data_IF_971127298241
#
_entry.id   IF_971127298241
#
_cell.length_a   1.000
_cell.length_b   1.000
_cell.length_c   1.000
_cell.angle_alpha   90.00
_cell.angle_beta   90.00
_cell.angle_gamma   90.00
#
_symmetry.space_group_name_H-M   'P 1'
#
loop_
_entity.id
_entity.type
_entity.pdbx_description
1 polymer ?
#
# COMPACT_ATOMS: atom_id res chain seq x y z
N UNK A 1 -20.03 -0.89 -15.14
CA UNK A 1 -20.41 0.72 -15.80
C UNK A 1 -21.69 0.37 -16.50
N UNK A 2 -21.53 -0.54 -17.80
CA UNK A 2 -22.65 -1.33 -18.58
C UNK A 2 -23.91 -1.40 -18.20
N UNK A 3 -23.57 -2.16 -16.71
CA UNK A 3 -24.90 -2.38 -15.66
C UNK A 3 -25.51 -1.07 -14.99
N UNK A 4 -24.70 -0.16 -14.58
CA UNK A 4 -25.00 0.97 -13.93
C UNK A 4 -25.58 2.06 -15.28
N UNK A 5 -25.52 1.81 -16.16
CA UNK A 5 -25.96 2.57 -17.50
C UNK A 5 -28.02 1.89 -18.39
N UNK A 6 -27.78 0.49 -17.87
CA UNK A 6 -28.78 -0.39 -17.83
C UNK A 6 -30.33 0.29 -18.10
N UNK A 7 -31.20 0.08 -18.72
CA UNK A 7 -31.96 0.61 -18.21
C UNK A 7 -33.35 0.03 -17.70
N UNK A 8 -32.97 -1.39 -17.42
CA UNK A 8 -33.29 -2.45 -16.46
C UNK A 8 -32.73 -2.16 -15.37
N UNK A 9 -31.19 -2.32 -15.64
CA UNK A 9 -30.30 -2.86 -14.05
C UNK A 9 -30.21 -1.38 -13.39
N UNK A 10 -29.88 -0.46 -13.91
CA UNK A 10 -29.56 0.99 -13.77
C UNK A 10 -30.62 2.17 -12.12
N UNK A 11 -31.74 1.16 -12.56
CA UNK A 11 -32.82 1.72 -11.29
C UNK A 11 -32.51 0.61 -9.84
N UNK A 12 -32.35 -0.77 -10.08
CA UNK A 12 -31.96 -1.42 -9.44
C UNK A 12 -30.74 -1.03 -8.47
N UNK A 13 -29.75 -0.61 -9.08
CA UNK A 13 -28.23 -0.92 -8.59
C UNK A 13 -28.47 0.91 -7.68
N UNK A 14 -28.88 1.72 -8.17
CA UNK A 14 -29.30 3.08 -7.95
C UNK A 14 -29.97 2.81 -5.99
N UNK A 15 -31.02 2.03 -6.31
CA UNK A 15 -31.97 2.15 -5.13
C UNK A 15 -31.50 0.89 -3.98
N UNK A 16 -30.35 -0.12 -4.36
CA UNK A 16 -30.22 -0.90 -3.41
C UNK A 16 -28.87 -0.67 -3.29
N UNK A 17 -27.44 0.08 -3.72
CA UNK A 17 -26.20 0.33 -3.68
C UNK A 17 -26.19 2.10 -3.03
N UNK A 18 -27.39 2.88 -2.74
CA UNK A 18 -27.41 3.98 -2.26
C UNK A 18 -27.38 3.74 -0.68
N UNK A 19 -26.73 4.69 -0.05
CA UNK A 19 -26.61 4.55 1.27
C UNK A 19 -27.15 5.80 2.65
N UNK A 20 -26.19 6.77 2.46
CA UNK A 20 -26.87 7.64 3.20
C UNK A 20 -27.78 8.76 2.85
N UNK A 21 -28.48 9.41 3.33
CA UNK A 21 -28.97 10.35 2.11
C UNK A 21 -28.58 11.49 1.92
N UNK A 22 -28.64 12.10 0.39
CA UNK A 22 -28.25 12.82 -0.16
C UNK A 22 -26.91 12.50 -0.84
N UNK A 23 -26.67 11.01 -0.67
CA UNK A 23 -25.42 10.66 -1.56
C UNK A 23 -25.54 10.23 -2.84
N UNK A 24 -24.88 10.55 -3.78
CA UNK A 24 -25.10 9.60 -5.01
C UNK A 24 -23.98 8.13 -5.39
N UNK A 25 -25.05 7.27 -5.44
CA UNK A 25 -24.86 6.36 -5.93
C UNK A 25 -23.76 5.80 -7.04
N UNK A 26 -23.74 6.83 -7.57
CA UNK A 26 -22.97 6.45 -9.09
C UNK A 26 -21.30 7.18 -8.57
N UNK A 27 -21.02 7.86 -7.75
CA UNK A 27 -20.32 8.79 -7.09
C UNK A 27 -19.20 7.94 -6.30
N UNK A 28 -20.26 6.98 -5.58
CA UNK A 28 -19.39 6.18 -4.37
C UNK A 28 -19.19 4.75 -5.14
N UNK A 29 -19.96 4.15 -5.99
CA UNK A 29 -19.23 2.73 -6.89
C UNK A 29 -17.92 3.68 -7.89
N UNK A 30 -18.21 4.63 -8.32
CA UNK A 30 -16.38 5.20 -8.80
C UNK A 30 -15.32 5.35 -8.20
N UNK A 31 -15.40 5.78 -6.58
CA UNK A 31 -15.08 5.52 -5.35
C UNK A 31 -14.39 4.37 -5.08
N UNK A 32 -15.12 3.25 -4.96
CA UNK A 32 -15.02 1.88 -4.76
C UNK A 32 -13.82 1.49 -5.49
N UNK A 33 -14.13 1.72 -7.10
CA UNK A 33 -13.51 1.23 -8.34
C UNK A 33 -12.28 1.89 -8.44
N UNK A 34 -12.02 3.03 -7.76
CA UNK A 34 -10.76 3.60 -7.60
C UNK A 34 -9.94 2.90 -6.53
N UNK A 35 -10.72 2.70 -5.24
CA UNK A 35 -9.85 1.41 -4.45
C UNK A 35 -9.57 0.59 -5.11
N UNK A 36 -10.30 -0.29 -5.44
CA UNK A 36 -10.03 -1.49 -6.07
C UNK A 36 -8.93 -1.44 -7.26
N UNK A 37 -8.85 -0.27 -8.14
CA UNK A 37 -7.67 -0.10 -9.39
C UNK A 37 -6.50 0.12 -8.41
N UNK A 38 -6.48 1.08 -7.29
CA UNK A 38 -5.23 1.27 -6.62
C UNK A 38 -4.53 0.11 -5.68
N UNK A 39 -5.52 -0.88 -5.58
CA UNK A 39 -5.21 -1.68 -4.21
C UNK A 39 -5.35 -3.19 -4.48
N UNK A 40 -6.23 -3.44 -6.07
CA UNK A 40 -6.07 -4.64 -6.55
C UNK A 40 -5.88 -5.00 -8.27
N UNK A 41 -6.30 -3.73 -8.73
CA UNK A 41 -6.04 -3.36 -10.34
C UNK A 41 -4.71 -3.37 -10.86
N UNK A 42 -4.91 -2.00 -12.13
CA UNK A 42 -3.55 -2.46 -12.51
C UNK A 42 -2.49 -1.17 -12.28
N UNK A 43 -3.27 0.12 -11.46
CA UNK A 43 -2.52 0.44 -10.66
C UNK A 43 -1.64 -0.07 -9.10
N UNK A 44 -2.20 -0.86 -9.24
CA UNK A 44 -1.94 -2.05 -8.05
C UNK A 44 -0.53 -2.45 -7.91
N UNK A 45 -0.62 -2.79 -8.84
CA UNK A 45 1.34 -3.18 -9.45
C UNK A 45 2.23 -1.91 -9.50
N UNK A 46 1.79 -0.76 -9.55
CA UNK A 46 2.83 0.02 -9.15
C UNK A 46 2.80 0.37 -7.99
N UNK A 47 1.12 0.64 -7.18
CA UNK A 47 1.62 0.66 -5.51
C UNK A 47 1.87 -0.12 -4.98
N UNK A 48 1.88 -1.35 -4.99
CA UNK A 48 2.39 -2.57 -4.31
C UNK A 48 3.27 -3.25 -5.03
N UNK A 49 3.75 -3.57 -5.95
CA UNK A 49 4.89 -4.31 -6.25
C UNK A 49 5.58 -3.26 -6.92
N UNK A 50 5.82 -2.51 -7.30
CA UNK A 50 6.74 -1.61 -7.98
C UNK A 50 7.74 -0.51 -6.06
N UNK A 51 6.54 -0.51 -5.45
CA UNK A 51 6.88 -0.16 -4.14
C UNK A 51 7.90 -1.37 -3.14
N UNK A 52 7.48 -2.28 -3.55
CA UNK A 52 8.43 -3.51 -2.83
C UNK A 52 9.56 -4.00 -3.33
N UNK A 53 9.93 -3.73 -4.82
CA UNK A 53 10.63 -4.02 -5.59
C UNK A 53 11.86 -2.77 -6.29
N UNK A 54 10.89 -1.75 -6.27
CA UNK A 54 11.49 -0.58 -7.08
C UNK A 54 13.23 -0.09 -6.19
N UNK A 55 13.88 -0.25 -7.15
CA UNK A 55 15.27 0.23 -6.52
C UNK A 55 16.13 -0.85 -5.79
N UNK A 56 15.52 -2.25 -5.35
CA UNK A 56 15.84 -3.65 -5.42
C UNK A 56 14.98 -4.31 -4.10
N UNK A 57 14.72 -5.61 -4.20
CA UNK A 57 13.59 -6.15 -3.09
C UNK A 57 14.41 -5.66 -1.66
N UNK A 58 13.63 -5.65 -0.78
CA UNK A 58 13.70 -5.05 0.51
C UNK A 58 15.21 -6.09 1.48
N UNK A 59 15.18 -7.49 1.30
CA UNK A 59 17.19 -7.62 1.43
C UNK A 59 18.23 -6.90 0.87
N UNK A 60 18.12 -6.28 -0.42
CA UNK A 60 19.09 -5.73 -1.15
C UNK A 60 19.42 -4.18 -0.13
N UNK A 61 18.10 -3.47 0.45
CA UNK A 61 18.42 -2.54 1.91
C UNK A 61 18.89 -2.94 2.75
N UNK A 62 18.31 -4.25 3.01
CA UNK A 62 18.94 -4.81 4.85
C UNK A 62 20.38 -4.96 4.38
N UNK A 63 20.56 -5.59 3.32
CA UNK A 63 22.55 -5.59 3.02
C UNK A 63 23.62 -4.83 3.31
N UNK A 64 23.10 -3.36 2.56
CA UNK A 64 23.46 -2.06 2.44
C UNK A 64 23.41 -1.19 3.91
N UNK A 65 22.56 -1.61 4.78
CA UNK A 65 21.85 -0.85 6.19
C UNK A 65 23.36 -1.54 6.75
N UNK A 66 23.47 -2.80 6.55
CA UNK A 66 24.31 -3.62 7.02
C UNK A 66 25.97 -3.12 7.00
N UNK A 67 26.39 -3.21 5.68
CA UNK A 67 27.38 -2.56 5.10
C UNK A 67 27.64 -1.11 5.78
N UNK A 68 27.26 -0.51 5.91
CA UNK A 68 26.62 1.12 6.71
C UNK A 68 26.81 0.68 8.06
N UNK A 69 26.54 0.12 8.75
CA UNK A 69 26.03 -0.01 10.01
C UNK A 69 26.93 0.09 11.25
N UNK A 70 28.38 0.32 10.63
CA UNK A 70 29.76 -0.17 11.59
C UNK A 70 29.56 -0.37 13.14
N UNK A 71 29.02 -2.42 12.57
CA UNK A 71 28.74 -2.82 13.88
C UNK A 71 30.21 -2.96 14.48
N UNK A 72 31.50 -3.36 14.12
CA UNK A 72 32.53 -3.23 15.00
C UNK A 72 32.59 -1.62 15.93
N UNK A 73 32.26 -0.54 15.48
CA UNK A 73 32.48 0.43 16.40
C UNK A 73 31.51 0.57 17.66
N UNK A 74 30.02 -0.03 17.01
CA UNK A 74 28.84 -0.25 17.80
C UNK A 74 29.57 -0.91 19.03
N UNK A 75 30.39 -1.92 18.62
CA UNK A 75 30.32 -3.26 19.45
C UNK A 75 31.42 -2.51 20.81
N UNK A 76 32.50 -1.67 20.30
CA UNK A 76 33.69 -1.41 21.00
C UNK A 76 32.70 -0.04 21.85
N UNK A 77 31.84 0.39 21.50
CA UNK A 77 31.13 1.42 22.19
C UNK A 77 30.74 1.01 23.04
N UNK A 78 29.34 0.14 23.12
CA UNK A 78 29.05 -1.43 24.41
C UNK A 78 30.39 -1.69 24.96
N UNK A 79 30.89 -2.25 24.71
CA UNK A 79 31.92 -2.32 25.65
C UNK A 79 32.74 -1.47 26.85
N UNK A 80 33.08 -0.11 26.34
CA UNK A 80 33.48 1.13 26.90
C UNK A 80 32.22 1.14 28.19
N UNK A 81 30.89 1.32 27.81
CA UNK A 81 29.76 1.47 28.51
C UNK A 81 30.05 0.14 29.80
N UNK A 82 30.14 -1.11 29.65
CA UNK A 82 30.10 -1.93 30.36
C UNK A 82 31.20 -2.15 31.11
N UNK A 83 32.46 -1.91 30.71
CA UNK A 83 33.61 -1.73 31.36
C UNK A 83 34.36 -3.26 30.91
N UNK A 84 33.82 -3.81 30.25
CA UNK A 84 34.14 -5.07 29.50
C UNK A 84 36.13 -4.86 28.73
N UNK A 85 36.68 -5.52 29.21
CA UNK A 85 37.58 -5.61 28.94
C UNK A 85 38.10 -6.56 27.75
N UNK A 86 38.82 -6.66 26.76
CA UNK A 86 38.83 -6.68 25.21
C UNK A 86 37.88 -8.33 25.00
#
# INVERSE_FOLDING_TARGET
EADFKSKEIGPLLEKYLATCEGLCTEDRYRVLRFIENLTMGVSSVSYKTESMHGAGSPQAQRIMISRQSDLEEKKKLVKRILDVEE
#
